data_IF_852542373602
#
_entry.id   IF_852542373602
#
_cell.length_a   1.000
_cell.length_b   1.000
_cell.length_c   1.000
_cell.angle_alpha   90.00
_cell.angle_beta   90.00
_cell.angle_gamma   90.00
#
_symmetry.space_group_name_H-M   'P 1'
#
loop_
_entity.id
_entity.type
_entity.pdbx_description
1 polymer ?
#
# COMPACT_ATOMS: atom_id res chain seq x y z
N UNK A 1 -6.59 1.19 -6.09
CA UNK A 1 -6.41 1.96 -4.96
C UNK A 1 -7.90 2.66 -4.24
N UNK A 2 -8.18 2.73 -3.36
CA UNK A 2 -9.19 2.94 -2.06
C UNK A 2 -9.05 4.68 -1.99
N UNK A 3 -10.25 5.38 -2.33
CA UNK A 3 -9.65 6.79 -2.60
C UNK A 3 -9.67 7.48 -1.35
N UNK A 4 -8.57 8.29 -1.09
CA UNK A 4 -8.24 8.94 0.43
C UNK A 4 -7.13 9.95 1.06
N UNK A 5 -6.63 10.52 1.61
CA UNK A 5 -5.56 10.97 1.95
C UNK A 5 -4.88 10.46 1.59
N UNK A 6 -4.46 8.94 2.30
CA UNK A 6 -3.32 8.42 2.17
C UNK A 6 -2.85 8.03 0.96
N UNK A 7 -3.45 7.91 -0.30
CA UNK A 7 -3.52 7.67 -1.22
C UNK A 7 -3.82 8.53 -2.37
N UNK A 8 -3.75 9.91 -2.09
CA UNK A 8 -3.71 11.17 -2.49
C UNK A 8 -2.97 11.23 -4.01
N UNK A 9 -3.38 11.35 -5.03
CA UNK A 9 -2.14 11.44 -6.36
C UNK A 9 -2.29 10.01 -6.83
N UNK A 10 -2.99 9.22 -6.73
CA UNK A 10 -2.67 7.71 -7.29
C UNK A 10 -4.39 7.56 -7.68
N UNK A 11 -4.45 6.82 -9.06
CA UNK A 11 -5.59 6.39 -9.77
C UNK A 11 -6.06 5.30 -8.79
N UNK A 12 -7.12 4.76 -9.48
CA UNK A 12 -7.69 3.45 -8.87
C UNK A 12 -7.47 2.38 -9.30
N UNK A 13 -6.39 2.04 -10.46
CA UNK A 13 -5.61 1.30 -10.58
C UNK A 13 -4.08 2.02 -11.14
N UNK A 14 -2.80 1.43 -10.48
CA UNK A 14 -1.36 2.12 -10.62
C UNK A 14 -0.90 0.62 -10.21
N UNK A 15 0.76 0.90 -10.61
CA UNK A 15 1.80 -0.24 -11.02
C UNK A 15 2.63 0.32 -9.74
N UNK A 16 2.69 -0.77 -8.79
CA UNK A 16 3.27 -0.55 -7.70
C UNK A 16 4.53 -1.45 -7.51
N UNK A 17 6.06 -0.84 -6.93
CA UNK A 17 6.94 -2.04 -6.62
C UNK A 17 6.71 -2.71 -5.72
N UNK A 18 7.01 -4.42 -6.12
CA UNK A 18 7.07 -4.88 -4.87
C UNK A 18 7.98 -5.76 -5.51
N UNK A 19 9.36 -5.95 -5.03
CA UNK A 19 10.75 -6.90 -4.36
C UNK A 19 10.48 -7.87 -4.27
N UNK A 20 10.11 -7.95 -3.19
CA UNK A 20 10.05 -9.21 -2.13
C UNK A 20 8.82 -10.31 -2.35
N UNK A 21 7.98 -10.05 -3.69
CA UNK A 21 6.66 -10.77 -3.28
C UNK A 21 6.00 -10.81 -2.56
N UNK A 22 6.16 -9.78 -1.17
CA UNK A 22 4.87 -9.69 -0.58
C UNK A 22 3.69 -9.08 -0.51
N UNK A 23 3.06 -10.11 0.40
CA UNK A 23 1.45 -9.36 0.51
C UNK A 23 0.92 -9.41 2.22
N UNK A 24 0.08 -9.20 2.74
CA UNK A 24 -0.86 -8.83 3.93
C UNK A 24 -1.83 -10.20 3.94
N UNK A 25 -1.90 -11.26 4.87
CA UNK A 25 -2.58 -11.91 4.73
C UNK A 25 -4.04 -11.69 5.47
N UNK A 26 -3.49 -11.03 6.48
CA UNK A 26 -5.01 -10.69 7.50
C UNK A 26 -4.64 -8.64 7.90
N UNK A 27 -6.37 -8.49 7.73
CA UNK A 27 -6.32 -7.06 8.21
C UNK A 27 -7.29 -7.15 9.32
N UNK A 28 -7.23 -6.17 10.28
CA UNK A 28 -8.22 -5.59 11.29
C UNK A 28 -9.26 -5.64 10.53
N UNK A 29 -10.42 -5.50 11.41
CA UNK A 29 -11.59 -5.10 11.15
C UNK A 29 -12.05 -4.06 10.73
N UNK A 30 -11.56 -3.34 11.51
CA UNK A 30 -11.84 -1.95 11.88
C UNK A 30 -10.39 -0.90 10.85
N UNK A 31 -9.89 -1.66 10.12
CA UNK A 31 -8.98 -1.07 9.48
C UNK A 31 -9.24 -0.64 8.31
N UNK A 32 -8.61 0.31 7.29
CA UNK A 32 -8.91 0.56 6.05
C UNK A 32 -8.08 -0.16 5.57
N UNK A 33 -8.24 -0.27 4.10
CA UNK A 33 -7.37 -1.21 3.12
C UNK A 33 -7.41 -0.43 1.91
N UNK A 34 -5.73 0.21 1.85
CA UNK A 34 -5.14 1.51 0.66
C UNK A 34 -5.28 1.01 -0.29
N UNK A 35 -4.82 -0.23 -0.24
CA UNK A 35 -4.25 -0.98 -1.92
C UNK A 35 -4.24 -2.42 -1.64
N UNK A 36 -4.60 -2.80 -2.72
CA UNK A 36 -5.07 -4.19 -2.88
C UNK A 36 -4.19 -5.07 -4.97
N UNK A 37 -2.90 -5.90 -4.96
CA UNK A 37 -3.04 -6.65 -5.79
C UNK A 37 -4.25 -6.84 -6.50
N UNK A 38 -4.40 -6.69 -7.85
CA UNK A 38 -5.60 -6.95 -8.81
C UNK A 38 -6.21 -8.15 -8.58
N UNK A 39 -7.14 -8.23 -8.83
CA UNK A 39 -7.62 -9.93 -8.71
C UNK A 39 -8.29 -10.47 -10.21
N UNK A 40 -6.90 -9.65 -10.83
CA UNK A 40 -7.14 -10.00 -12.64
C UNK A 40 -6.38 -11.04 -12.70
N UNK A 41 -7.44 -12.23 -14.06
CA UNK A 41 -5.90 -13.13 -14.44
C UNK A 41 -4.48 -12.40 -15.00
N UNK A 42 -4.89 -11.65 -15.25
CA UNK A 42 -3.62 -10.84 -16.45
C UNK A 42 -3.11 -9.97 -15.73
N UNK A 43 -2.72 -9.72 -14.18
CA UNK A 43 -2.60 -8.11 -13.30
C UNK A 43 -1.45 -8.16 -13.83
N UNK A 44 -0.63 -7.08 -13.96
CA UNK A 44 0.96 -6.94 -14.25
C UNK A 44 1.81 -7.29 -13.15
N UNK A 45 2.72 -8.17 -14.23
CA UNK A 45 4.13 -8.63 -13.29
C UNK A 45 5.25 -8.19 -13.93
N UNK A 46 5.94 -7.47 -13.55
CA UNK A 46 7.63 -7.08 -13.94
C UNK A 46 8.57 -8.32 -13.78
N UNK A 47 9.04 -9.37 -14.41
CA UNK A 47 10.47 -9.91 -14.30
C UNK A 47 9.89 -11.87 -13.91
N UNK A 48 10.79 -12.78 -13.50
CA UNK A 48 10.44 -13.60 -12.53
C UNK A 48 10.11 -13.87 -11.35
N UNK A 49 8.30 -14.11 -11.31
CA UNK A 49 7.91 -14.30 -9.85
C UNK A 49 7.08 -15.26 -9.72
N UNK A 50 7.84 -16.02 -9.75
CA UNK A 50 7.18 -17.87 -9.24
C UNK A 50 6.44 -17.69 -8.05
N UNK A 51 4.80 -18.15 -8.49
CA UNK A 51 3.67 -18.38 -7.27
C UNK A 51 2.79 -16.82 -7.14
N UNK A 52 3.54 -15.65 -8.37
CA UNK A 52 2.58 -14.58 -7.95
C UNK A 52 1.18 -14.75 -8.20
N UNK A 53 0.64 -15.58 -8.53
CA UNK A 53 -1.00 -16.10 -8.20
C UNK A 53 -1.27 -16.02 -6.75
N UNK A 54 -0.60 -15.76 -5.89
CA UNK A 54 -1.33 -16.08 -4.40
C UNK A 54 -1.04 -14.78 -4.00
N UNK A 55 -0.66 -13.74 -4.49
CA UNK A 55 -0.68 -12.12 -4.57
C UNK A 55 -1.98 -11.51 -5.16
N UNK A 56 -3.09 -12.25 -5.85
CA UNK A 56 -4.18 -11.73 -6.57
C UNK A 56 -4.86 -11.65 -5.60
N UNK A 57 -5.56 -10.32 -5.30
CA UNK A 57 -6.96 -9.63 -4.34
C UNK A 57 -6.25 -9.11 -3.42
N UNK A 58 -4.87 -9.49 -3.05
CA UNK A 58 -4.05 -9.67 -1.41
C UNK A 58 -4.03 -8.37 -1.17
N UNK A 59 -4.46 -8.07 0.11
CA UNK A 59 -3.86 -6.75 0.76
C UNK A 59 -2.25 -6.20 1.00
N UNK A 60 -2.14 -4.95 0.34
CA UNK A 60 -1.28 -4.38 -0.38
C UNK A 60 -0.28 -3.31 0.93
N UNK A 61 -1.17 -2.68 1.22
CA UNK A 61 -1.12 -1.66 2.07
C UNK A 61 -2.85 -1.66 3.09
N UNK A 62 -3.04 -1.15 4.33
CA UNK A 62 -3.77 -0.70 5.08
C UNK A 62 -3.60 0.64 6.37
N UNK A 63 -4.13 1.15 7.19
CA UNK A 63 -4.15 2.14 7.78
C UNK A 63 -5.29 1.50 9.08
N UNK A 64 -4.90 1.61 10.28
CA UNK A 64 -6.04 1.79 11.58
C UNK A 64 -5.23 2.12 12.36
N UNK A 65 -6.26 2.42 13.55
CA UNK A 65 -5.58 3.18 14.74
C UNK A 65 -5.84 1.72 15.55
N UNK A 66 -4.60 2.06 16.43
CA UNK A 66 -4.24 0.73 17.60
C UNK A 66 -3.96 1.90 18.59
N UNK A 67 -4.21 1.52 19.63
CA UNK A 67 -4.09 2.02 20.86
C UNK A 67 -3.92 3.69 20.73
N UNK A 68 -5.14 4.38 20.38
CA UNK A 68 -5.25 5.82 20.14
C UNK A 68 -4.02 6.38 18.81
N UNK A 69 -3.49 5.98 18.22
CA UNK A 69 -2.41 5.85 17.33
C UNK A 69 -2.55 5.59 16.09
N UNK A 70 -2.38 6.39 15.12
CA UNK A 70 -2.49 6.06 13.57
C UNK A 70 -1.39 5.26 12.98
N UNK A 71 -1.30 3.78 12.51
CA UNK A 71 -0.71 3.05 11.96
C UNK A 71 -1.01 1.95 10.24
N UNK A 72 -0.03 2.73 9.67
CA UNK A 72 -0.34 2.27 8.53
C UNK A 72 0.87 1.66 7.95
N UNK A 73 0.34 0.17 7.57
CA UNK A 73 1.38 -0.68 7.19
C UNK A 73 1.26 -0.84 5.30
N UNK A 74 2.24 -1.48 4.92
CA UNK A 74 2.73 -1.61 3.48
C UNK A 74 3.61 -2.93 3.87
N UNK A 75 3.00 -3.48 2.76
CA UNK A 75 3.66 -5.10 2.16
C UNK A 75 4.76 -4.65 0.85
N UNK A 76 5.11 -2.94 0.33
CA UNK A 76 5.50 -3.19 -0.96
C UNK A 76 6.83 -2.48 -0.23
N UNK A 77 8.05 -2.29 -1.18
CA UNK A 77 9.20 -1.67 -1.22
C UNK A 77 9.46 -0.05 -1.43
N UNK A 78 8.57 0.37 -0.31
CA UNK A 78 8.25 1.94 -0.84
C UNK A 78 9.65 2.88 -0.74
N UNK A 79 10.98 2.57 0.02
CA UNK A 79 11.96 3.24 0.21
C UNK A 79 12.75 2.53 -0.99
N UNK A 80 12.71 1.83 -2.14
CA UNK A 80 13.80 1.08 -3.36
C UNK A 80 13.93 1.95 -4.33
N UNK A 81 15.63 2.34 -3.69
CA UNK A 81 16.40 3.81 -4.59
C UNK A 81 15.55 3.25 -6.24
N UNK A 82 15.39 2.20 -6.34
CA UNK A 82 14.99 2.26 -7.90
C UNK A 82 13.87 2.49 -8.65
N UNK A 83 12.68 3.14 -7.38
CA UNK A 83 11.48 3.55 -7.77
C UNK A 83 11.31 4.85 -6.84
N UNK A 84 11.64 5.66 -7.41
CA UNK A 84 12.00 6.94 -5.99
C UNK A 84 10.47 7.86 -6.12
N UNK A 85 10.05 7.92 -7.25
CA UNK A 85 9.08 9.17 -7.24
C UNK A 85 7.56 9.10 -6.74
N UNK A 86 6.60 7.83 -7.44
CA UNK A 86 5.47 7.24 -7.24
C UNK A 86 5.49 6.48 -5.92
N UNK A 87 6.36 5.74 -5.48
CA UNK A 87 6.73 5.00 -3.50
C UNK A 87 6.33 5.90 -2.70
N UNK A 88 7.55 6.90 -2.69
CA UNK A 88 7.58 8.08 -1.99
C UNK A 88 6.21 8.77 -1.62
N UNK A 89 5.34 9.00 -2.19
CA UNK A 89 3.96 9.93 -2.15
C UNK A 89 3.43 9.03 -1.50
N UNK A 90 3.39 7.65 -1.11
CA UNK A 90 2.15 7.80 -0.18
C UNK A 90 3.36 7.41 1.37
N UNK A 91 4.39 7.19 1.14
CA UNK A 91 4.99 7.90 2.41
C UNK A 91 4.83 8.85 3.09
N UNK A 92 5.02 9.97 2.20
CA UNK A 92 4.77 11.24 2.38
C UNK A 92 3.19 11.79 2.23
N UNK A 93 2.61 11.19 2.02
CA UNK A 93 1.20 11.24 2.61
C UNK A 93 0.68 10.83 4.00
N UNK A 94 1.53 9.70 4.15
CA UNK A 94 1.44 9.41 5.60
C UNK A 94 1.88 10.22 6.90
N UNK A 95 3.10 11.22 6.28
CA UNK A 95 3.90 12.10 7.22
C UNK A 95 2.92 13.43 7.07
N UNK A 96 2.71 13.55 6.06
CA UNK A 96 1.60 15.15 6.34
C UNK A 96 0.51 14.56 7.30
N UNK A 97 -0.39 13.31 7.40
CA UNK A 97 -1.49 13.02 8.12
C UNK A 97 -1.57 13.11 9.52
N UNK A 98 0.13 12.65 9.73
CA UNK A 98 0.70 12.36 11.05
C UNK A 98 1.02 14.06 11.67
N UNK A 99 1.42 14.70 10.82
CA UNK A 99 1.32 16.20 10.88
C UNK A 99 0.28 16.63 11.56
N UNK A 100 -0.78 16.25 10.71
CA UNK A 100 -2.25 17.09 11.01
C UNK A 100 -2.59 16.44 12.55
N UNK A 101 -2.68 15.50 12.84
CA UNK A 101 -3.28 14.26 14.01
C UNK A 101 -2.07 14.69 15.46
N UNK A 102 -1.02 15.05 14.94
CA UNK A 102 0.30 16.06 16.45
C UNK A 102 -0.62 16.87 16.80
N UNK A 103 -1.26 18.04 15.86
CA UNK A 103 -1.70 19.59 16.25
C UNK A 103 -3.10 19.40 16.76
N UNK A 104 -3.36 18.12 17.07
CA UNK A 104 -5.06 18.18 17.61
C UNK A 104 -4.77 17.50 18.86
#
# INVERSE_FOLDING_TARGET
MEKGIYTSGYGAKESLYVRTGSWITAVPEDAEVLAKVADDDDFFIAGLWPGHGKAKGKTLAFTTIYNEQPFTLFANDLTFRAHTQHSFRLLANCFFLASIYDKK
#
